data_IF_095262892374
#
_entry.id   IF_095262892374
#
_cell.length_a   1.000
_cell.length_b   1.000
_cell.length_c   1.000
_cell.angle_alpha   90.00
_cell.angle_beta   90.00
_cell.angle_gamma   90.00
#
_symmetry.space_group_name_H-M   'P 1'
#
loop_
_entity.id
_entity.type
_entity.pdbx_description
1 polymer ?
#
# COMPACT_ATOMS: atom_id res chain seq x y z
N UNK A 1 1.32 16.86 18.05
CA UNK A 1 1.21 15.42 16.99
C UNK A 1 -0.11 14.65 17.81
N UNK A 2 -0.65 15.38 18.29
CA UNK A 2 -2.07 15.26 19.40
C UNK A 2 -2.70 15.15 18.49
N UNK A 3 -3.38 15.31 16.91
CA UNK A 3 -3.97 15.83 16.12
C UNK A 3 -3.72 14.29 15.24
N UNK A 4 -2.62 13.66 15.10
CA UNK A 4 -2.65 12.09 14.69
C UNK A 4 -2.68 11.29 15.25
N UNK A 5 -2.66 11.54 16.52
CA UNK A 5 -3.75 10.33 17.38
C UNK A 5 -5.04 10.32 18.10
N UNK A 6 -5.71 11.88 17.91
CA UNK A 6 -6.86 11.47 17.52
C UNK A 6 -7.88 11.31 15.98
N UNK A 7 -7.02 12.24 15.37
CA UNK A 7 -7.70 11.70 13.86
C UNK A 7 -6.59 11.83 12.69
N UNK A 8 -5.68 10.79 12.72
CA UNK A 8 -4.74 10.73 12.13
C UNK A 8 -4.80 10.83 10.36
N UNK A 9 -4.10 11.34 9.69
CA UNK A 9 -3.91 11.13 8.20
C UNK A 9 -4.58 9.94 7.52
N UNK A 10 -4.96 10.20 6.39
CA UNK A 10 -6.10 8.65 5.96
C UNK A 10 -4.55 8.17 5.28
N UNK A 11 -3.16 9.25 4.54
CA UNK A 11 -2.21 8.61 3.87
C UNK A 11 -1.32 9.63 4.47
N UNK A 12 0.64 8.90 4.45
CA UNK A 12 1.98 10.01 4.55
C UNK A 12 2.68 9.42 3.19
N UNK A 13 2.30 10.21 2.48
CA UNK A 13 3.17 9.55 0.90
C UNK A 13 4.24 11.01 0.24
N UNK A 14 5.64 10.75 0.11
CA UNK A 14 6.28 12.28 -0.68
C UNK A 14 5.55 12.73 -1.31
N UNK A 15 5.11 12.10 -2.93
CA UNK A 15 4.37 13.35 -3.85
C UNK A 15 3.16 11.86 -4.00
N UNK A 16 1.83 13.35 -3.90
CA UNK A 16 0.55 11.78 -4.43
C UNK A 16 0.28 12.46 -5.69
N UNK A 17 0.92 13.10 -6.44
CA UNK A 17 0.91 13.15 -7.82
C UNK A 17 1.39 12.53 -8.66
N UNK A 18 2.32 11.23 -7.89
CA UNK A 18 3.37 10.32 -8.47
C UNK A 18 1.81 9.27 -9.07
N UNK A 19 0.67 9.48 -8.42
CA UNK A 19 -0.36 8.36 -8.73
C UNK A 19 -0.35 7.91 -9.68
N UNK A 20 -0.35 8.49 -10.87
CA UNK A 20 -0.62 7.94 -12.59
C UNK A 20 0.56 7.03 -12.83
N UNK A 21 1.50 7.90 -12.47
CA UNK A 21 2.82 6.67 -12.70
C UNK A 21 2.70 5.54 -12.08
N UNK A 22 2.40 5.55 -10.79
CA UNK A 22 2.52 4.36 -9.96
C UNK A 22 1.42 3.53 -10.25
N UNK A 23 0.63 4.23 -10.77
CA UNK A 23 -0.77 3.23 -11.15
C UNK A 23 -0.19 2.14 -12.62
N UNK A 24 0.72 2.63 -13.34
CA UNK A 24 1.50 2.00 -15.02
C UNK A 24 2.03 1.41 -14.13
N UNK A 25 2.61 1.23 -13.22
CA UNK A 25 3.81 0.21 -13.06
C UNK A 25 3.23 -0.77 -12.46
N UNK A 26 2.35 -0.54 -11.51
CA UNK A 26 1.27 -1.48 -10.98
C UNK A 26 0.47 -2.09 -12.30
N UNK A 27 0.26 -2.06 -12.91
CA UNK A 27 -0.57 -2.65 -14.61
C UNK A 27 0.76 -3.11 -14.95
N UNK A 28 1.51 -3.13 -14.86
CA UNK A 28 3.07 -4.28 -15.72
C UNK A 28 3.56 -4.91 -14.96
N UNK A 29 3.50 -5.15 -13.39
CA UNK A 29 3.81 -5.77 -12.00
C UNK A 29 3.02 -6.67 -12.26
N UNK A 30 2.08 -6.67 -12.17
CA UNK A 30 0.81 -7.86 -12.42
C UNK A 30 0.86 -8.66 -13.52
N UNK A 31 1.36 -8.31 -14.31
CA UNK A 31 1.77 -9.40 -15.27
C UNK A 31 2.49 -10.31 -15.03
N UNK A 32 3.40 -10.00 -14.17
CA UNK A 32 4.59 -10.20 -14.04
C UNK A 32 4.68 -11.09 -12.42
N UNK A 33 3.45 -10.92 -11.89
CA UNK A 33 3.02 -11.91 -10.63
C UNK A 33 2.16 -13.09 -10.96
N UNK A 34 1.82 -13.74 -12.08
CA UNK A 34 0.61 -14.56 -12.18
C UNK A 34 0.13 -15.33 -11.07
N UNK A 35 0.70 -15.84 -10.22
CA UNK A 35 0.19 -16.55 -9.04
C UNK A 35 -0.28 -16.09 -8.25
N UNK A 36 -0.48 -14.49 -8.17
CA UNK A 36 -0.76 -14.01 -6.81
C UNK A 36 -2.22 -13.17 -7.41
N UNK A 37 -1.95 -12.75 -9.33
CA UNK A 37 -3.15 -12.58 -10.11
C UNK A 37 -4.20 -13.86 -9.80
N UNK A 38 -3.72 -14.90 -9.95
CA UNK A 38 -4.94 -15.99 -9.96
C UNK A 38 -5.17 -16.49 -8.75
N UNK A 39 -4.77 -16.44 -7.79
CA UNK A 39 -5.33 -15.98 -6.31
C UNK A 39 -6.71 -15.04 -6.09
N UNK A 40 -6.21 -13.57 -7.18
CA UNK A 40 -7.10 -12.27 -6.76
C UNK A 40 -7.99 -12.84 -7.54
N UNK A 41 -8.11 -13.33 -8.72
CA UNK A 41 -9.45 -13.76 -9.71
C UNK A 41 -10.11 -15.05 -9.36
N UNK A 42 -9.35 -15.80 -8.23
CA UNK A 42 -10.27 -17.29 -7.94
C UNK A 42 -10.86 -16.50 -6.83
N UNK A 43 -10.29 -15.69 -6.09
CA UNK A 43 -11.31 -15.09 -4.80
C UNK A 43 -11.90 -14.33 -4.54
N UNK A 44 -11.63 -12.96 -5.23
CA UNK A 44 -12.04 -11.77 -5.22
C UNK A 44 -13.77 -11.44 -5.13
N UNK A 45 -14.37 -12.50 -5.81
CA UNK A 45 -15.89 -12.25 -5.69
C UNK A 45 -16.28 -12.79 -4.29
N UNK A 46 -15.72 -14.17 -3.73
CA UNK A 46 -16.19 -14.53 -2.39
C UNK A 46 -15.36 -14.09 -1.01
N UNK A 47 -14.59 -13.24 -1.53
CA UNK A 47 -13.88 -11.90 -0.37
C UNK A 47 -13.71 -13.11 0.89
N UNK A 48 -12.77 -13.87 0.42
CA UNK A 48 -12.48 -14.67 1.64
C UNK A 48 -11.55 -14.30 3.18
N UNK A 49 -11.25 -12.47 3.06
CA UNK A 49 -10.76 -11.96 3.94
C UNK A 49 -11.67 -10.98 4.39
N UNK A 50 -13.40 -10.93 4.17
CA UNK A 50 -14.09 -9.77 4.96
C UNK A 50 -13.83 -9.73 5.66
N UNK A 51 -14.37 -8.55 6.75
CA UNK A 51 -14.26 -8.23 8.14
C UNK A 51 -12.76 -8.25 8.89
N UNK A 52 -11.41 -9.19 7.65
CA UNK A 52 -10.27 -9.18 8.53
C UNK A 52 -9.67 -8.32 8.12
N UNK A 53 -9.04 -7.20 9.50
CA UNK A 53 -7.94 -6.11 9.37
C UNK A 53 -6.66 -6.55 9.28
N UNK A 54 -6.09 -6.16 7.91
CA UNK A 54 -4.68 -6.58 8.07
C UNK A 54 -3.48 -5.06 8.11
N UNK A 55 -2.83 -5.24 9.25
CA UNK A 55 -1.41 -4.39 9.32
C UNK A 55 -0.32 -4.68 8.49
N UNK A 56 -0.13 -4.32 7.70
CA UNK A 56 1.54 -4.72 6.95
C UNK A 56 2.59 -3.30 7.30
N UNK A 57 3.80 -4.00 7.30
CA UNK A 57 4.69 -3.80 6.93
C UNK A 57 6.12 -4.37 6.71
N UNK A 58 5.72 -3.98 5.40
CA UNK A 58 7.07 -4.41 4.23
C UNK A 58 7.75 -2.83 3.49
N UNK A 59 8.31 -3.24 2.87
CA UNK A 59 8.89 -2.22 1.43
C UNK A 59 8.19 -2.15 0.45
N UNK A 60 7.52 -0.53 0.33
CA UNK A 60 6.43 -0.35 -0.28
C UNK A 60 7.27 -0.21 -1.76
N UNK A 61 7.32 -1.03 -2.45
CA UNK A 61 7.36 -1.11 -3.76
C UNK A 61 6.11 -1.37 -4.64
N UNK A 62 6.19 -1.55 -5.91
CA UNK A 62 5.53 -1.65 -6.86
C UNK A 62 4.82 -3.08 -6.82
N UNK A 63 5.50 -4.41 -6.81
CA UNK A 63 5.39 -5.47 -6.29
C UNK A 63 4.20 -5.75 -5.06
N UNK A 64 4.77 -4.95 -3.89
CA UNK A 64 4.03 -4.47 -2.55
C UNK A 64 2.56 -4.31 -2.48
N UNK A 65 2.80 -3.20 -3.94
CA UNK A 65 1.58 -2.55 -4.10
C UNK A 65 0.73 -3.60 -4.61
N UNK A 66 1.08 -4.07 -5.16
CA UNK A 66 0.10 -5.77 -6.14
C UNK A 66 -0.34 -6.38 -5.55
N UNK A 67 0.10 -6.82 -4.10
CA UNK A 67 0.16 -7.27 -2.96
C UNK A 67 -0.69 -6.99 -2.09
N UNK A 68 -0.68 -5.42 -1.83
CA UNK A 68 -1.96 -5.12 -1.12
C UNK A 68 -3.35 -5.07 -1.90
N UNK A 69 -3.40 -4.18 -3.02
CA UNK A 69 -4.77 -4.84 -4.40
C UNK A 69 -5.36 -5.74 -4.09
N UNK A 70 -4.42 -6.92 -3.61
CA UNK A 70 -5.18 -8.49 -3.49
C UNK A 70 -5.60 -8.81 -2.46
N UNK A 71 -5.23 -7.86 -1.47
CA UNK A 71 -6.05 -8.32 -0.24
C UNK A 71 -6.64 -7.53 -0.07
N UNK A 72 -6.78 -6.03 -0.30
CA UNK A 72 -8.18 -5.44 -0.58
C UNK A 72 -9.39 -5.98 -1.39
N UNK A 73 -8.81 -6.73 -2.88
CA UNK A 73 -9.81 -7.26 -3.56
C UNK A 73 -10.38 -8.62 -2.72
N UNK A 74 -9.80 -9.20 -2.21
CA UNK A 74 -10.23 -10.47 -1.41
C UNK A 74 -10.76 -10.29 -0.30
N UNK A 75 -11.04 -8.62 0.13
CA UNK A 75 -12.15 -8.30 1.40
C UNK A 75 -11.41 -7.75 2.40
N UNK A 76 -10.00 -7.46 2.78
CA UNK A 76 -9.47 -6.79 3.51
C UNK A 76 -9.56 -5.61 4.01
N UNK A 77 -9.83 -5.15 5.34
CA UNK A 77 -9.32 -3.26 5.02
C UNK A 77 -7.79 -3.33 5.38
N UNK A 78 -7.06 -3.13 4.73
CA UNK A 78 -5.49 -3.06 4.70
C UNK A 78 -4.84 -1.71 5.10
N UNK A 79 -3.72 -1.26 6.00
CA UNK A 79 -3.03 -0.30 6.11
C UNK A 79 -1.63 -0.92 5.94
N UNK A 80 -0.29 0.07 5.38
CA UNK A 80 0.84 -0.17 4.98
C UNK A 80 1.54 0.94 5.78
N UNK A 81 2.82 0.19 6.69
CA UNK A 81 4.00 1.48 6.31
C UNK A 81 5.21 0.48 6.25
N UNK A 82 5.82 0.95 5.69
CA UNK A 82 7.28 0.83 5.20
C UNK A 82 8.23 0.00 5.88
N UNK A 83 8.88 -0.99 5.99
CA UNK A 83 9.75 -1.53 7.12
C UNK A 83 11.15 -1.13 6.80
N UNK A 84 11.49 -0.15 6.02
CA UNK A 84 13.02 0.89 6.26
C UNK A 84 12.63 1.94 5.31
N UNK A 85 13.50 2.63 5.60
CA UNK A 85 13.51 4.20 5.50
C UNK A 85 13.98 4.52 4.43
N UNK A 86 15.12 4.04 3.09
CA UNK A 86 15.13 3.86 1.87
C UNK A 86 14.32 3.35 0.87
N UNK A 87 13.44 2.24 1.31
CA UNK A 87 13.24 1.25 0.24
C UNK A 87 11.75 1.61 -0.78
N UNK A 88 11.10 2.62 -0.13
CA UNK A 88 10.00 3.06 -0.80
C UNK A 88 10.33 3.34 -1.99
N UNK A 89 9.12 2.91 -3.32
CA UNK A 89 9.08 3.90 -4.26
C UNK A 89 8.00 4.58 -4.40
N UNK A 90 8.01 5.95 -4.47
CA UNK A 90 7.29 7.09 -4.07
C UNK A 90 6.06 6.65 -4.81
N UNK A 91 6.26 6.22 -5.99
CA UNK A 91 4.94 6.38 -7.03
C UNK A 91 4.27 5.31 -6.65
N UNK A 92 5.07 4.16 -6.21
CA UNK A 92 3.93 3.06 -5.74
C UNK A 92 3.29 3.67 -4.52
N UNK A 93 3.77 4.11 -3.40
CA UNK A 93 3.08 4.66 -2.54
C UNK A 93 1.80 5.35 -2.61
N UNK A 94 1.78 6.54 -3.21
CA UNK A 94 1.14 7.62 -3.96
C UNK A 94 0.09 6.94 -4.87
N UNK A 95 -0.17 5.46 -5.78
CA UNK A 95 -0.94 4.76 -6.11
C UNK A 95 -1.53 4.02 -5.38
N UNK A 96 -1.46 3.81 -4.27
CA UNK A 96 -2.43 3.07 -3.29
C UNK A 96 -2.80 3.87 -2.14
N UNK A 97 -2.42 5.23 -2.30
CA UNK A 97 -2.70 6.19 -1.33
C UNK A 97 -4.20 6.95 -2.23
N UNK A 98 -3.72 6.73 -3.20
CA UNK A 98 -5.17 7.83 -4.66
C UNK A 98 -5.70 6.10 -4.72
N UNK A 99 -5.61 4.79 -4.53
CA UNK A 99 -6.69 3.60 -4.47
C UNK A 99 -7.77 4.27 -2.89
N UNK A 100 -6.97 4.87 -1.69
CA UNK A 100 -8.08 4.79 -0.87
C UNK A 100 -7.54 3.82 0.14
N UNK A 101 -5.90 3.13 0.34
CA UNK A 101 -5.65 2.81 1.01
C UNK A 101 -5.01 3.42 2.29
N UNK A 102 -4.93 3.28 3.45
CA UNK A 102 -4.33 4.21 4.39
C UNK A 102 -2.89 3.59 4.21
N UNK A 103 -1.95 4.47 4.01
CA UNK A 103 -0.29 4.18 3.02
C UNK A 103 0.82 4.89 3.98
N UNK A 104 1.52 4.80 4.49
CA UNK A 104 2.40 5.80 5.38
C UNK A 104 4.14 5.57 4.79
N UNK A 105 4.07 6.01 4.01
CA UNK A 105 5.91 5.52 3.25
C UNK A 105 6.39 6.75 2.29
N UNK A 106 7.46 6.90 2.52
CA UNK A 106 8.14 7.19 1.64
C UNK A 106 9.83 7.20 1.77
N UNK A 107 9.85 7.71 0.39
CA UNK A 107 11.83 7.12 0.57
C UNK A 107 12.70 8.53 0.79
N UNK A 108 13.52 8.19 1.69
CA UNK A 108 14.74 9.25 2.33
C UNK A 108 13.75 9.55 3.69
N UNK A 109 13.09 9.05 4.63
CA UNK A 109 12.19 9.31 6.06
C UNK A 109 12.97 9.59 6.99
N UNK A 110 13.24 10.40 7.95
CA UNK A 110 13.95 10.19 8.87
C UNK A 110 13.82 9.11 9.75
N UNK A 111 14.54 8.79 11.13
CA UNK A 111 14.10 7.48 11.87
C UNK A 111 12.70 8.43 12.93
N UNK A 112 13.13 9.25 13.11
CA UNK A 112 11.36 9.73 13.65
C UNK A 112 10.45 9.59 13.10
N UNK A 113 10.13 10.44 11.86
CA UNK A 113 8.99 10.19 10.86
C UNK A 113 8.71 8.24 10.96
N UNK A 114 9.71 7.56 10.70
CA UNK A 114 9.59 6.02 10.33
C UNK A 114 8.62 5.83 11.85
N UNK A 115 9.39 5.98 12.94
CA UNK A 115 8.82 5.35 14.18
C UNK A 115 7.17 6.22 13.74
N UNK A 116 7.19 7.39 13.19
CA UNK A 116 5.71 7.57 13.93
C UNK A 116 4.40 7.29 12.58
N UNK A 117 5.24 6.10 11.72
CA UNK A 117 4.12 5.68 10.63
C UNK A 117 4.18 4.55 11.33
#
# INVERSE_FOLDING_TARGET
MSQSLLDPPPFMVADHSLADFGRKEISVAEHEMPGLMQIRSKYAESKPLAGVRVSGSLHMTIQTAVLIETLVDLGADVRWASCNIFSTQDHAAAAIAEAGVPVFAWKGMSLEEYWEC
#
